data_IF_939460995369
#
_entry.id   IF_939460995369
#
_cell.length_a   1.000
_cell.length_b   1.000
_cell.length_c   1.000
_cell.angle_alpha   90.00
_cell.angle_beta   90.00
_cell.angle_gamma   90.00
#
_symmetry.space_group_name_H-M   'P 1'
#
loop_
_entity.id
_entity.type
_entity.pdbx_description
1 polymer ?
#
# COMPACT_ATOMS: atom_id res chain seq x y z
N UNK A 1 32.55 -13.42 4.53
CA UNK A 1 31.19 -12.38 5.35
C UNK A 1 29.98 -12.47 4.10
N UNK A 2 29.11 -13.18 4.20
CA UNK A 2 27.85 -12.76 3.36
C UNK A 2 27.72 -11.42 3.48
N UNK A 3 28.36 -10.26 2.36
CA UNK A 3 27.86 -9.19 2.29
C UNK A 3 25.93 -9.28 1.95
N UNK A 4 25.36 -9.28 2.79
CA UNK A 4 23.70 -9.02 2.45
C UNK A 4 23.40 -7.80 1.83
N UNK A 5 23.34 -7.84 0.75
CA UNK A 5 23.26 -6.34 0.42
C UNK A 5 21.74 -6.71 -0.36
N UNK A 6 21.39 -5.44 0.72
CA UNK A 6 20.06 -5.08 0.23
C UNK A 6 19.91 -4.87 -1.44
N UNK A 7 19.10 -5.31 -2.07
CA UNK A 7 19.07 -5.18 -3.66
C UNK A 7 17.57 -4.20 -3.73
N UNK A 8 18.64 -2.97 -3.78
CA UNK A 8 17.73 -1.85 -3.95
C UNK A 8 16.61 -1.69 -4.88
N UNK A 9 17.00 -2.17 -6.08
CA UNK A 9 16.30 -3.02 -6.93
C UNK A 9 14.93 -3.06 -6.82
N UNK A 10 15.04 -4.00 -5.67
CA UNK A 10 13.67 -4.73 -5.17
C UNK A 10 13.16 -3.92 -4.56
N UNK A 11 13.59 -3.08 -3.77
CA UNK A 11 12.65 -2.04 -2.62
C UNK A 11 11.66 -1.32 -3.44
N UNK A 12 12.37 -0.73 -4.72
CA UNK A 12 11.45 0.34 -5.63
C UNK A 12 10.33 -0.52 -6.20
N UNK A 13 10.64 -1.62 -6.57
CA UNK A 13 9.76 -2.71 -7.12
C UNK A 13 8.08 -2.69 -6.40
N UNK A 14 8.78 -3.42 -4.77
CA UNK A 14 7.86 -3.75 -4.14
C UNK A 14 7.01 -2.37 -3.71
N UNK A 15 7.61 -0.87 -3.17
CA UNK A 15 6.97 0.16 -3.40
C UNK A 15 6.18 0.49 -4.53
N UNK A 16 6.68 0.16 -5.92
CA UNK A 16 5.56 0.32 -7.26
C UNK A 16 4.50 -0.81 -6.91
N UNK A 17 4.85 -2.07 -6.89
CA UNK A 17 3.91 -3.13 -7.09
C UNK A 17 3.00 -2.75 -5.89
N UNK A 18 3.33 -2.41 -4.82
CA UNK A 18 1.93 -2.12 -3.60
C UNK A 18 1.19 -0.84 -3.95
N UNK A 19 1.65 0.05 -4.52
CA UNK A 19 1.15 1.51 -5.36
C UNK A 19 -0.11 0.98 -5.71
N UNK A 20 0.35 0.31 -6.97
CA UNK A 20 0.02 -0.12 -8.41
C UNK A 20 -1.34 -1.33 -7.49
N UNK A 21 -1.03 -2.52 -6.64
CA UNK A 21 -1.78 -3.22 -6.18
C UNK A 21 -3.46 -1.63 -4.92
N UNK A 22 -2.82 -1.28 -4.55
CA UNK A 22 -3.85 -0.16 -3.97
C UNK A 22 -4.61 0.56 -4.78
N UNK A 23 -4.32 0.75 -6.01
CA UNK A 23 -4.29 1.54 -7.05
C UNK A 23 -5.57 0.52 -7.59
N UNK A 24 -5.37 -0.62 -8.28
CA UNK A 24 -6.35 -1.63 -8.57
C UNK A 24 -7.44 -2.07 -7.56
N UNK A 25 -7.29 -2.17 -5.88
CA UNK A 25 -8.41 -2.22 -5.18
C UNK A 25 -9.35 -0.97 -5.55
N UNK A 26 -8.62 0.16 -5.19
CA UNK A 26 -9.38 1.55 -5.37
C UNK A 26 -10.26 1.30 -6.45
N UNK A 27 -10.03 1.05 -7.84
CA UNK A 27 -10.61 0.98 -8.75
C UNK A 27 -11.67 -0.10 -8.58
N UNK A 28 -10.97 -1.05 -8.30
CA UNK A 28 -12.19 -2.06 -7.99
C UNK A 28 -13.61 -1.81 -7.14
N UNK A 29 -13.15 -1.06 -5.96
CA UNK A 29 -14.26 -0.62 -5.36
C UNK A 29 -15.23 -0.01 -6.02
N UNK A 30 -14.48 1.49 -6.92
CA UNK A 30 -15.28 2.35 -7.62
C UNK A 30 -16.47 2.02 -8.50
N UNK A 31 -15.71 0.67 -9.44
CA UNK A 31 -16.48 0.06 -10.20
C UNK A 31 -17.51 -0.69 -9.75
N UNK A 32 -17.17 -1.45 -8.70
CA UNK A 32 -18.40 -2.70 -7.63
C UNK A 32 -19.30 -0.99 -6.95
N UNK A 33 -18.81 -0.31 -6.58
CA UNK A 33 -19.74 1.02 -5.75
C UNK A 33 -20.67 1.89 -7.56
N UNK A 34 -20.01 1.60 -8.68
CA UNK A 34 -20.87 2.31 -9.52
C UNK A 34 -21.86 0.75 -10.10
N UNK A 35 -21.39 0.20 -10.18
CA UNK A 35 -22.64 -1.37 -10.23
C UNK A 35 -23.32 -1.79 -9.31
N UNK A 36 -23.42 -1.39 -7.84
CA UNK A 36 -24.08 -1.10 -7.23
C UNK A 36 -25.40 -0.14 -6.94
N UNK A 37 -24.70 0.64 -6.94
CA UNK A 37 -25.57 1.89 -7.58
C UNK A 37 -26.80 2.04 -8.60
N UNK A 38 -26.30 1.45 -10.06
CA UNK A 38 -27.41 0.91 -10.55
C UNK A 38 -28.66 0.58 -10.44
N UNK A 39 -28.22 -0.57 -9.57
CA UNK A 39 -29.33 -1.84 -9.06
C UNK A 39 -29.73 -1.49 -7.72
N UNK A 40 -29.31 0.05 -7.06
CA UNK A 40 -29.61 0.28 -5.90
C UNK A 40 -31.29 0.99 -6.18
N UNK A 41 -31.31 1.40 -6.80
CA UNK A 41 -33.23 2.04 -7.15
C UNK A 41 -34.08 0.51 -7.80
N UNK A 42 -33.69 -0.55 -7.31
CA UNK A 42 -34.64 -1.76 -7.02
C UNK A 42 -34.28 -2.37 -6.22
N UNK A 43 -33.40 -1.87 -5.02
CA UNK A 43 -32.58 -2.35 -3.40
C UNK A 43 -33.82 -1.75 -3.14
N UNK A 44 -35.03 -2.57 -2.04
CA UNK A 44 -35.15 -2.29 -0.68
C UNK A 44 -34.51 -1.43 0.37
N UNK A 45 -34.81 -0.88 1.14
CA UNK A 45 -34.40 -0.43 1.92
C UNK A 45 -33.20 -0.90 2.99
N UNK A 46 -34.04 -1.76 3.05
CA UNK A 46 -32.93 -2.69 4.41
C UNK A 46 -31.43 -3.35 3.42
N UNK A 47 -31.29 -3.11 2.30
CA UNK A 47 -30.28 -4.07 1.23
C UNK A 47 -29.20 -2.15 0.80
N UNK A 48 -30.35 -0.96 1.03
CA UNK A 48 -29.39 0.10 0.81
C UNK A 48 -28.70 -0.02 2.64
N UNK A 49 -29.09 0.39 3.48
CA UNK A 49 -28.52 0.29 4.66
C UNK A 49 -27.39 -0.81 5.03
N UNK A 50 -27.25 -2.31 4.59
CA UNK A 50 -26.18 -2.74 4.63
C UNK A 50 -25.32 -2.55 3.31
N UNK A 51 -25.51 -2.15 2.13
CA UNK A 51 -24.68 -1.70 1.18
C UNK A 51 -23.77 -0.48 1.48
N UNK A 52 -24.44 0.37 2.71
CA UNK A 52 -23.33 1.39 3.67
C UNK A 52 -22.66 0.67 4.39
N UNK A 53 -23.29 0.07 5.10
CA UNK A 53 -22.15 -0.70 6.16
C UNK A 53 -20.99 -1.56 5.21
N UNK A 54 -21.19 -2.29 4.24
CA UNK A 54 -20.19 -3.09 3.59
C UNK A 54 -19.49 -1.89 2.89
N UNK A 55 -19.80 -0.64 2.65
CA UNK A 55 -19.16 0.15 2.07
C UNK A 55 -18.42 1.24 2.84
N UNK A 56 -18.60 0.73 4.42
CA UNK A 56 -17.97 1.52 5.28
C UNK A 56 -16.32 0.86 5.11
N UNK A 57 -16.50 -0.35 5.45
CA UNK A 57 -15.77 -1.66 5.51
C UNK A 57 -14.57 -1.44 4.94
N UNK A 58 -15.31 -1.32 3.26
CA UNK A 58 -14.22 -1.46 2.21
C UNK A 58 -13.32 -0.24 2.12
N UNK A 59 -13.69 0.94 2.38
CA UNK A 59 -13.31 2.16 2.19
C UNK A 59 -12.28 2.21 3.08
N UNK A 60 -12.57 1.78 4.65
CA UNK A 60 -11.54 1.75 5.63
C UNK A 60 -10.55 0.79 5.13
N UNK A 61 -10.80 -0.69 4.77
CA UNK A 61 -9.67 -1.19 4.16
C UNK A 61 -8.53 -0.63 3.29
N UNK A 62 -9.09 0.27 1.97
CA UNK A 62 -8.17 0.46 1.12
C UNK A 62 -7.67 1.64 1.67
N UNK A 63 -8.20 2.53 2.82
CA UNK A 63 -7.50 3.52 3.23
C UNK A 63 -5.99 3.44 3.98
N UNK A 64 -6.48 1.59 5.21
CA UNK A 64 -5.26 0.90 6.14
C UNK A 64 -4.30 0.73 4.94
N UNK A 65 -4.50 -0.14 3.84
CA UNK A 65 -3.69 -0.57 2.43
C UNK A 65 -2.70 0.40 1.94
N UNK A 66 -3.64 1.99 1.63
CA UNK A 66 -2.54 3.30 1.40
C UNK A 66 -1.62 3.12 2.37
N UNK A 67 -2.36 3.11 3.78
CA UNK A 67 -1.15 3.84 4.95
C UNK A 67 -0.10 2.65 4.97
N UNK A 68 -0.37 1.57 5.12
CA UNK A 68 0.69 0.61 5.46
C UNK A 68 1.59 0.78 4.02
N UNK A 69 1.29 0.57 3.16
CA UNK A 69 1.98 0.70 1.72
C UNK A 69 3.03 2.19 2.06
N UNK A 70 2.25 3.28 2.59
CA UNK A 70 3.27 4.47 2.87
C UNK A 70 4.59 4.24 3.97
N UNK A 71 3.68 3.79 5.24
CA UNK A 71 4.90 3.40 5.98
C UNK A 71 5.64 1.90 5.71
N UNK A 72 5.69 1.42 4.70
CA UNK A 72 6.54 0.43 4.09
C UNK A 72 7.65 1.34 3.14
N UNK A 73 7.38 1.82 2.09
CA UNK A 73 7.90 2.81 1.95
C UNK A 73 9.14 3.81 3.01
N UNK A 74 8.63 4.16 3.43
CA UNK A 74 9.09 4.86 4.90
C UNK A 74 10.32 4.12 5.73
N UNK A 75 9.83 2.90 6.06
CA UNK A 75 10.66 2.20 6.48
C UNK A 75 11.68 1.50 5.17
N UNK A 76 11.55 1.39 4.53
CA UNK A 76 12.55 0.91 3.86
C UNK A 76 13.74 2.34 3.44
N UNK A 77 13.31 3.25 3.13
CA UNK A 77 14.11 3.98 3.22
C UNK A 77 14.78 4.28 4.34
N UNK A 78 14.42 4.65 5.16
CA UNK A 78 15.32 4.74 6.71
C UNK A 78 16.31 3.69 6.91
N UNK A 79 16.17 1.89 6.01
CA UNK A 79 17.02 1.19 6.38
C UNK A 79 17.67 1.45 5.14
N UNK A 80 17.53 2.16 3.98
CA UNK A 80 18.83 2.59 2.84
C UNK A 80 19.32 4.00 3.44
N UNK A 81 18.83 4.58 4.48
CA UNK A 81 19.76 5.43 5.16
C UNK A 81 20.91 4.74 6.43
N UNK A 82 20.09 4.28 6.82
CA UNK A 82 21.18 3.34 8.09
C UNK A 82 22.47 2.92 7.09
N UNK A 83 21.89 1.69 5.93
CA UNK A 83 22.95 0.89 5.21
C UNK A 83 24.00 2.52 4.80
N UNK A 84 23.79 2.57 4.18
CA UNK A 84 24.42 4.01 3.50
C UNK A 84 24.88 4.99 4.74
N UNK A 85 25.00 4.91 5.55
CA UNK A 85 25.64 5.38 6.74
C UNK A 85 26.72 4.74 7.15
N UNK A 86 26.22 3.55 7.63
CA UNK A 86 26.91 2.10 7.91
C UNK A 86 28.31 1.96 7.27
N UNK A 87 28.21 2.13 5.87
CA UNK A 87 29.26 1.84 4.34
C UNK A 87 30.09 2.43 4.76
N UNK A 88 29.35 4.42 4.80
CA UNK A 88 30.55 5.29 4.66
C UNK A 88 31.48 5.55 5.87
N UNK A 89 30.73 5.02 7.07
CA UNK A 89 31.42 4.86 8.60
C UNK A 89 32.54 3.77 8.66
N UNK A 90 32.35 3.01 8.09
CA UNK A 90 33.14 1.52 7.84
C UNK A 90 34.10 2.21 6.81
N UNK A 91 34.02 2.94 5.44
CA UNK A 91 34.64 3.26 4.47
C UNK A 91 36.50 4.31 5.44
N UNK A 92 35.75 5.26 5.95
CA UNK A 92 36.03 5.96 6.84
C UNK A 92 36.96 5.53 8.11
N UNK A 93 36.65 4.38 8.66
CA UNK A 93 37.21 3.61 9.47
C UNK A 93 38.90 2.82 9.19
N UNK A 94 38.58 2.45 7.59
CA UNK A 94 39.90 2.01 6.85
C UNK A 94 40.47 3.14 5.57
N UNK A 95 40.38 4.11 5.85
CA UNK A 95 40.42 5.38 5.36
C UNK A 95 41.71 6.42 6.69
#
# INVERSE_FOLDING_TARGET
MATYTVQMEQVDTIVGEMNAITQRINQTLADLDNQAKVNLAEWTSDAQATYAQVKAQWDAAAADMTQKAAQATQQLGNINEYYSQGERAGVQLWS
#
